data_IF_869398897842
#
_entry.id   IF_869398897842
#
_cell.length_a   1.000
_cell.length_b   1.000
_cell.length_c   1.000
_cell.angle_alpha   90.00
_cell.angle_beta   90.00
_cell.angle_gamma   90.00
#
_symmetry.space_group_name_H-M   'P 1'
#
loop_
_entity.id
_entity.type
_entity.pdbx_description
1 polymer ?
#
# COMPACT_ATOMS: atom_id res chain seq x y z
N UNK A 1 12.13 9.57 1.89
CA UNK A 1 11.79 9.29 0.91
C UNK A 1 10.10 8.91 1.47
N UNK A 2 9.31 9.40 2.12
CA UNK A 2 7.88 8.90 2.38
C UNK A 2 7.34 8.06 1.52
N UNK A 3 7.14 6.86 1.88
CA UNK A 3 6.59 5.54 0.56
C UNK A 3 5.30 5.58 0.48
N UNK A 4 4.03 5.85 -0.72
CA UNK A 4 3.06 6.49 -0.90
C UNK A 4 2.14 5.17 -0.08
N UNK A 5 0.77 6.21 1.08
CA UNK A 5 -0.16 4.75 1.44
C UNK A 5 -0.66 4.02 -0.07
N UNK A 6 -0.73 2.97 0.10
CA UNK A 6 -1.76 2.31 -0.44
C UNK A 6 -3.13 1.96 -0.18
N UNK A 7 -4.41 2.05 -1.29
CA UNK A 7 -5.92 1.58 -0.54
C UNK A 7 -5.67 0.47 -1.62
N UNK A 8 -6.41 -0.84 -1.13
CA UNK A 8 -6.38 -2.14 -1.55
C UNK A 8 -7.54 -2.88 -2.14
N UNK A 9 -8.49 -2.54 -2.72
CA UNK A 9 -9.47 -2.89 -3.01
C UNK A 9 -9.92 -4.45 -3.15
N UNK A 10 -10.62 -5.43 -2.64
CA UNK A 10 -10.10 -7.14 -3.18
C UNK A 10 -9.28 -7.83 -2.90
N UNK A 11 -9.63 -8.61 -1.62
CA UNK A 11 -8.34 -9.62 -1.09
C UNK A 11 -9.02 -10.88 -1.36
N UNK A 12 -9.10 -11.19 -2.52
CA UNK A 12 -9.22 -12.65 -2.83
C UNK A 12 -8.20 -13.28 -3.45
N UNK A 13 -8.46 -14.40 -3.92
CA UNK A 13 -7.36 -15.16 -4.12
C UNK A 13 -5.66 -14.73 -4.72
N UNK A 14 -6.21 -13.72 -6.04
CA UNK A 14 -4.83 -13.11 -6.64
C UNK A 14 -4.90 -11.77 -5.50
N UNK A 15 -5.40 -11.01 -4.95
CA UNK A 15 -5.42 -9.60 -4.46
C UNK A 15 -4.38 -9.96 -3.27
N UNK A 16 -5.15 -10.53 -2.48
CA UNK A 16 -4.41 -11.26 -1.00
C UNK A 16 -2.56 -11.32 -1.20
N UNK A 17 -2.28 -12.27 -2.23
CA UNK A 17 -0.84 -12.03 -2.17
C UNK A 17 -0.26 -11.23 -2.65
N UNK A 18 -0.84 -10.62 -3.14
CA UNK A 18 -0.34 -8.87 -4.22
C UNK A 18 -0.33 -7.92 -2.85
N UNK A 19 -1.15 -7.55 -2.00
CA UNK A 19 -1.52 -6.82 -0.77
C UNK A 19 -0.25 -7.00 0.19
N UNK A 20 -0.17 -8.49 0.48
CA UNK A 20 1.02 -8.89 1.19
C UNK A 20 2.16 -9.14 0.57
N UNK A 21 2.39 -8.78 -0.25
CA UNK A 21 3.96 -8.45 -0.84
C UNK A 21 4.21 -6.70 -1.02
N UNK A 22 3.59 -6.21 -0.76
CA UNK A 22 2.96 -4.51 -0.71
C UNK A 22 3.41 -4.18 0.84
N UNK A 23 2.93 -4.92 1.41
CA UNK A 23 3.46 -5.09 2.97
C UNK A 23 4.78 -5.77 3.56
N UNK A 24 5.03 -6.65 2.74
CA UNK A 24 6.83 -6.93 2.47
C UNK A 24 7.56 -5.92 2.03
N UNK A 25 7.19 -5.16 0.98
CA UNK A 25 8.10 -4.23 0.84
C UNK A 25 7.81 -2.95 1.41
N UNK A 26 7.48 -3.15 2.48
CA UNK A 26 7.06 -1.73 3.46
C UNK A 26 5.98 -0.78 3.23
N UNK A 27 5.26 -0.71 2.11
CA UNK A 27 3.77 0.17 2.44
C UNK A 27 2.80 0.06 3.37
N UNK A 28 2.37 0.82 3.40
CA UNK A 28 0.90 1.03 4.20
C UNK A 28 0.02 0.82 3.62
N UNK A 29 -1.17 0.16 3.71
CA UNK A 29 -2.31 -0.58 3.45
C UNK A 29 -3.50 -0.26 4.21
N UNK A 30 -4.30 0.44 3.46
CA UNK A 30 -5.76 0.34 3.77
C UNK A 30 -6.19 -0.65 2.62
N UNK A 31 -6.76 -2.08 3.35
CA UNK A 31 -7.48 -2.87 2.72
C UNK A 31 -9.40 -2.80 2.52
N UNK A 32 -10.08 -3.10 1.81
CA UNK A 32 -10.88 -3.54 1.95
C UNK A 32 -11.68 -4.66 0.93
N UNK A 33 -12.49 -5.36 1.54
CA UNK A 33 -13.13 -6.21 0.55
C UNK A 33 -14.70 -6.23 1.21
N UNK A 34 -15.74 -7.15 0.13
CA UNK A 34 -16.65 -7.91 1.02
C UNK A 34 -17.08 -8.55 1.65
N UNK A 35 -16.01 -9.55 2.00
CA UNK A 35 -15.67 -10.56 2.92
C UNK A 35 -14.62 -10.40 3.92
N UNK A 36 -14.70 -9.71 5.25
CA UNK A 36 -13.40 -9.34 5.80
C UNK A 36 -12.78 -10.09 6.41
N UNK A 37 -13.60 -11.35 6.36
CA UNK A 37 -12.51 -12.84 6.96
C UNK A 37 -11.34 -13.01 6.07
N UNK A 38 -11.46 -11.98 4.84
CA UNK A 38 -10.54 -12.82 3.27
C UNK A 38 -9.36 -11.66 3.96
N UNK A 39 -9.29 -11.10 4.42
CA UNK A 39 -8.51 -9.38 4.37
C UNK A 39 -7.62 -9.74 6.03
N UNK A 40 -8.30 -10.65 6.83
CA UNK A 40 -7.38 -11.25 8.19
C UNK A 40 -6.07 -11.33 8.28
N UNK A 41 -5.14 -12.58 7.03
CA UNK A 41 -4.15 -12.71 7.10
C UNK A 41 -3.11 -11.31 6.90
N UNK A 42 -3.70 -10.08 6.18
CA UNK A 42 -3.38 -8.87 5.89
C UNK A 42 -3.15 -7.94 6.98
N UNK A 43 -4.40 -7.86 7.91
CA UNK A 43 -4.41 -7.14 9.12
C UNK A 43 -3.12 -8.16 10.15
N UNK A 44 -3.57 -8.91 10.28
CA UNK A 44 -2.77 -9.58 10.90
C UNK A 44 -0.99 -9.35 10.69
N UNK A 45 -0.69 -9.65 9.53
CA UNK A 45 0.63 -9.08 9.31
C UNK A 45 1.25 -7.73 9.86
N UNK A 46 2.12 -7.76 10.49
CA UNK A 46 2.72 -6.47 11.22
C UNK A 46 3.84 -6.40 9.49
N UNK A 47 3.86 -4.94 9.19
CA UNK A 47 5.02 -4.79 8.38
C UNK A 47 5.86 -4.60 8.96
N UNK A 48 7.25 -5.50 7.85
CA UNK A 48 8.43 -5.51 9.06
C UNK A 48 9.28 -4.41 8.55
N UNK A 49 10.25 -3.88 9.41
CA UNK A 49 10.89 -2.64 9.31
C UNK A 49 11.85 -2.81 8.37
N UNK A 50 11.52 -2.46 6.53
CA UNK A 50 12.55 -2.48 5.70
C UNK A 50 14.00 -1.62 6.12
N UNK A 51 14.79 -2.75 6.45
CA UNK A 51 16.02 -2.17 7.30
C UNK A 51 16.58 -1.31 5.53
N UNK A 52 17.30 -0.30 5.46
CA UNK A 52 17.71 0.14 4.14
C UNK A 52 19.41 -0.21 3.88
N UNK A 53 18.81 -1.32 2.59
CA UNK A 53 19.96 -1.86 2.24
C UNK A 53 19.33 -0.91 0.44
N UNK A 54 20.42 0.15 0.23
CA UNK A 54 20.28 0.32 -1.40
C UNK A 54 19.99 -0.54 -2.04
N UNK A 55 18.99 -1.20 -2.25
CA UNK A 55 18.82 -2.41 -3.94
C UNK A 55 17.71 -1.61 -4.45
N UNK A 56 18.64 -1.26 -6.44
CA UNK A 56 17.82 -0.04 -6.52
C UNK A 56 17.22 -1.13 -7.63
N UNK A 57 16.75 -0.35 -8.82
CA UNK A 57 16.18 -0.57 -10.44
C UNK A 57 15.13 -1.35 -10.77
N UNK A 58 14.18 -0.71 -11.51
CA UNK A 58 14.15 0.17 -12.99
C UNK A 58 12.30 0.15 -12.89
N UNK A 59 12.45 1.59 -13.45
CA UNK A 59 11.88 1.72 -14.73
C UNK A 59 11.84 3.12 -14.86
N UNK A 60 12.21 3.75 -16.25
CA UNK A 60 12.42 5.36 -16.60
C UNK A 60 11.62 5.99 -16.82
N UNK A 61 11.48 7.39 -16.70
CA UNK A 61 10.86 8.12 -17.59
C UNK A 61 11.31 9.73 -16.80
N UNK A 62 11.93 9.98 -17.82
CA UNK A 62 12.03 11.66 -18.31
C UNK A 62 12.59 12.38 -17.40
N UNK A 63 14.49 13.10 -18.16
CA UNK A 63 14.68 14.33 -17.62
C UNK A 63 13.31 15.58 -17.70
N UNK A 64 13.20 16.08 -16.85
CA UNK A 64 14.23 17.36 -15.99
C UNK A 64 13.43 18.21 -15.70
N UNK A 65 13.92 19.21 -14.74
CA UNK A 65 13.86 19.95 -13.72
C UNK A 65 14.38 19.55 -12.06
N UNK A 66 15.18 20.05 -12.09
CA UNK A 66 15.90 20.73 -10.54
C UNK A 66 14.97 21.22 -9.74
N UNK A 67 14.88 20.63 -8.69
CA UNK A 67 13.99 21.39 -7.53
C UNK A 67 14.88 21.23 -6.23
N UNK A 68 15.32 22.13 -5.64
CA UNK A 68 15.88 22.07 -4.26
C UNK A 68 15.04 21.78 -3.15
N UNK A 69 16.15 20.56 -2.17
CA UNK A 69 15.35 19.80 -1.40
C UNK A 69 14.90 20.76 -0.05
N UNK A 70 13.75 20.98 0.26
CA UNK A 70 13.29 21.66 1.62
C UNK A 70 12.61 20.25 2.24
N UNK A 71 13.44 20.25 3.58
CA UNK A 71 13.25 19.17 4.60
C UNK A 71 12.07 19.82 5.40
N UNK A 72 11.13 18.88 5.66
CA UNK A 72 9.69 19.49 6.46
C UNK A 72 9.07 17.85 6.86
N UNK A 73 8.23 17.98 7.81
CA UNK A 73 7.92 17.47 8.38
C UNK A 73 8.00 15.26 8.84
N UNK A 74 8.57 15.09 9.94
CA UNK A 74 8.14 14.11 10.21
C UNK A 74 7.22 13.48 10.54
N UNK A 75 6.24 12.40 9.70
CA UNK A 75 4.90 11.72 9.86
C UNK A 75 4.81 10.43 9.76
N UNK A 76 4.49 9.95 10.33
CA UNK A 76 3.80 8.41 10.18
C UNK A 76 4.05 7.61 10.02
N UNK A 77 4.91 6.51 10.89
CA UNK A 77 5.16 5.07 10.68
C UNK A 77 4.45 4.32 11.22
N UNK A 78 2.96 3.95 10.70
CA UNK A 78 2.30 2.57 11.39
C UNK A 78 1.91 1.61 10.32
N UNK A 79 3.42 0.79 9.80
CA UNK A 79 4.01 -0.17 9.08
C UNK A 79 3.05 -1.38 9.06
N UNK A 80 1.43 -1.26 8.30
CA UNK A 80 0.82 -2.49 8.68
C UNK A 80 -0.39 -2.09 7.40
N UNK A 81 -1.21 -2.87 7.63
CA UNK A 81 -2.30 -3.41 6.84
C UNK A 81 -3.80 -2.56 7.98
N UNK A 82 -4.10 -1.74 7.62
CA UNK A 82 -5.41 -1.30 8.21
C UNK A 82 -6.72 -1.99 7.19
N UNK A 83 -8.00 -1.98 8.25
CA UNK A 83 -9.25 -1.96 7.64
C UNK A 83 -10.22 -0.52 7.37
N UNK A 84 -10.78 -0.78 6.12
CA UNK A 84 -11.70 0.19 5.82
C UNK A 84 -13.22 -0.30 5.66
N UNK A 85 -14.39 -0.03 6.29
CA UNK A 85 -15.06 -0.22 5.68
C UNK A 85 -16.10 -0.16 4.52
N UNK A 86 -15.81 0.54 3.61
CA UNK A 86 -16.06 0.82 2.26
C UNK A 86 -14.77 1.33 1.27
N UNK A 87 -15.05 1.26 -0.01
CA UNK A 87 -14.48 1.62 -1.29
C UNK A 87 -14.12 3.49 -1.11
N UNK A 88 -14.95 4.21 -0.69
CA UNK A 88 -14.52 5.51 -0.03
C UNK A 88 -13.32 5.88 0.82
N UNK A 89 -13.71 5.25 2.07
CA UNK A 89 -13.02 5.36 3.25
C UNK A 89 -11.92 4.94 2.80
N UNK A 90 -11.49 3.75 2.15
CA UNK A 90 -10.11 3.43 1.28
C UNK A 90 -9.38 4.52 0.27
N UNK A 91 -10.55 5.02 -0.28
CA UNK A 91 -9.67 5.91 -1.22
C UNK A 91 -9.46 7.35 -0.42
N UNK A 92 -10.07 7.72 0.47
CA UNK A 92 -9.66 9.07 1.14
C UNK A 92 -8.85 8.73 2.18
N UNK A 93 -8.21 7.48 2.66
CA UNK A 93 -6.93 7.29 3.46
C UNK A 93 -5.73 6.60 2.45
N UNK A 94 -6.08 6.78 1.01
CA UNK A 94 -5.16 6.81 0.37
C UNK A 94 -4.22 7.21 -0.67
N UNK A 95 -2.97 7.57 -0.94
CA UNK A 95 -2.45 8.58 -2.07
C UNK A 95 -3.16 7.76 -3.23
N UNK A 96 -2.61 6.22 -3.51
CA UNK A 96 -3.16 5.50 -4.76
C UNK A 96 -4.46 4.58 -4.55
N UNK A 97 -5.00 3.93 -5.09
CA UNK A 97 -6.16 3.00 -5.08
C UNK A 97 -5.98 2.06 -6.00
N UNK A 98 -5.64 0.79 -5.92
CA UNK A 98 -5.30 -0.36 -6.32
C UNK A 98 -6.83 -1.83 -6.40
N UNK A 99 -7.34 -1.23 -7.18
CA UNK A 99 -9.00 -2.58 -7.43
C UNK A 99 -8.78 -3.70 -7.99
N UNK A 100 -8.05 -4.50 -6.94
CA UNK A 100 -8.09 -6.26 -7.83
C UNK A 100 -9.22 -7.27 -7.18
N UNK A 101 -10.63 -6.96 -8.35
CA UNK A 101 -11.76 -7.47 -7.73
C UNK A 101 -12.04 -8.38 -8.71
N UNK A 102 -12.61 -9.89 -8.82
CA UNK A 102 -12.56 -10.28 -9.75
C UNK A 102 -14.40 -10.13 -10.43
N UNK A 103 -14.55 -9.75 -11.72
CA UNK A 103 -15.83 -9.73 -12.20
C UNK A 103 -15.79 -11.20 -12.32
N UNK A 104 -16.50 -11.65 -11.38
CA UNK A 104 -17.43 -13.41 -11.55
C UNK A 104 -19.06 -12.22 -12.07
N UNK A 105 -19.35 -12.72 -13.02
CA UNK A 105 -20.92 -12.13 -13.48
C UNK A 105 -21.61 -12.82 -12.60
#
# INVERSE_FOLDING_TARGET
MDRPRIGFIGTGIMGLPMAGNLLKAGYALTVHSRTRSKAEPLLAERAKPVRHGSEGRATPARSTDLQPVEHGSEGHTTQGATWADNPAETAARSDVVITCVTDTP
#
